data_IF_884792643181
#
_entry.id   IF_884792643181
#
_cell.length_a   1.000
_cell.length_b   1.000
_cell.length_c   1.000
_cell.angle_alpha   90.00
_cell.angle_beta   90.00
_cell.angle_gamma   90.00
#
_symmetry.space_group_name_H-M   'P 1'
#
loop_
_entity.id
_entity.type
_entity.pdbx_description
1 polymer ?
#
# COMPACT_ATOMS: atom_id res chain seq x y z
N UNK A 1 4.99 5.65 4.20
CA UNK A 1 4.95 5.93 2.64
C UNK A 1 5.79 4.58 2.62
N UNK A 2 6.08 3.81 1.42
CA UNK A 2 6.89 2.90 1.30
C UNK A 2 8.35 3.09 0.92
N UNK A 3 9.05 2.42 1.50
CA UNK A 3 10.78 2.57 1.59
C UNK A 3 11.74 2.58 0.28
N UNK A 4 12.60 2.31 -0.01
CA UNK A 4 13.31 2.04 -1.01
C UNK A 4 13.37 0.70 -1.42
N UNK A 5 12.87 0.19 -0.61
CA UNK A 5 13.03 -1.53 -1.34
C UNK A 5 11.51 -1.54 -1.87
N UNK A 6 10.74 -1.23 -1.73
CA UNK A 6 8.99 -1.17 -2.01
C UNK A 6 8.76 0.16 -2.92
N UNK A 7 9.71 0.51 -3.51
CA UNK A 7 9.59 1.57 -4.57
C UNK A 7 11.04 1.65 -5.82
N UNK A 8 9.49 0.32 -6.56
CA UNK A 8 10.78 -0.22 -7.68
C UNK A 8 10.76 0.86 -8.90
N UNK A 9 9.95 1.88 -8.82
CA UNK A 9 10.11 2.39 -10.03
C UNK A 9 10.04 2.16 -11.23
N UNK A 10 10.82 2.36 -12.50
CA UNK A 10 10.69 1.77 -13.97
C UNK A 10 9.98 1.52 -14.47
N UNK A 11 9.18 0.80 -15.57
CA UNK A 11 8.59 0.78 -16.15
C UNK A 11 7.18 0.39 -15.91
N UNK A 12 7.04 -0.10 -15.01
CA UNK A 12 5.83 -0.41 -14.10
C UNK A 12 5.81 0.46 -12.90
N UNK A 13 7.02 1.34 -12.69
CA UNK A 13 6.00 2.48 -11.82
C UNK A 13 6.42 1.80 -10.40
N UNK A 14 5.94 3.09 -9.67
CA UNK A 14 5.95 3.14 -7.70
C UNK A 14 4.99 2.71 -7.57
N UNK A 15 4.56 1.90 -6.39
CA UNK A 15 3.17 1.66 -5.70
C UNK A 15 2.33 2.90 -5.24
N UNK A 16 1.31 2.95 -5.05
CA UNK A 16 0.50 3.75 -4.46
C UNK A 16 0.98 4.70 -3.50
N UNK A 17 1.33 4.03 -2.41
CA UNK A 17 2.16 4.21 -1.07
C UNK A 17 3.44 4.96 -0.71
N UNK A 18 4.28 5.25 -2.49
CA UNK A 18 5.06 6.26 -2.82
C UNK A 18 4.97 7.38 -2.24
N UNK A 19 6.33 8.03 -1.51
CA UNK A 19 6.17 9.37 -1.31
C UNK A 19 6.53 10.74 -1.84
N UNK A 20 6.26 10.34 -3.45
CA UNK A 20 5.69 11.29 -4.34
C UNK A 20 5.19 11.21 -5.75
N UNK A 21 4.08 11.77 -6.09
CA UNK A 21 3.28 11.80 -7.24
C UNK A 21 4.00 11.16 -8.19
N UNK A 22 2.74 9.94 -8.63
CA UNK A 22 2.91 8.78 -9.46
C UNK A 22 1.65 9.31 -10.37
N UNK A 23 2.47 9.46 -12.08
CA UNK A 23 1.43 9.80 -13.12
C UNK A 23 -0.27 8.99 -13.08
N UNK A 24 -0.06 7.88 -12.02
CA UNK A 24 -1.01 6.41 -12.32
C UNK A 24 -1.35 5.57 -13.14
N UNK A 25 -0.61 6.35 -14.67
CA UNK A 25 -0.16 4.72 -15.96
C UNK A 25 0.14 3.40 -15.59
N UNK A 26 1.12 3.57 -15.15
CA UNK A 26 2.15 2.12 -14.58
C UNK A 26 1.09 1.06 -13.46
N UNK A 27 1.65 0.18 -14.50
CA UNK A 27 1.04 -1.26 -13.28
C UNK A 27 1.07 -1.13 -11.83
N UNK A 28 1.94 -0.64 -11.12
CA UNK A 28 1.74 -0.48 -10.16
C UNK A 28 1.41 0.53 -9.14
N UNK A 29 0.96 1.41 -9.90
CA UNK A 29 0.25 2.89 -9.13
C UNK A 29 -0.84 2.12 -8.77
N UNK A 30 -2.07 1.36 -9.43
CA UNK A 30 -2.84 1.03 -8.82
C UNK A 30 -3.23 -0.19 -7.75
N UNK A 31 -1.62 -0.69 -7.12
CA UNK A 31 -1.50 -1.29 -6.24
C UNK A 31 -0.66 -1.11 -4.92
N UNK A 32 -1.23 -1.59 -3.71
CA UNK A 32 -0.07 -1.64 -2.50
C UNK A 32 0.85 -2.39 -2.78
N UNK A 33 2.26 -1.85 -2.39
CA UNK A 33 3.63 -2.90 -2.04
C UNK A 33 3.18 -4.09 -1.09
N UNK A 34 4.16 -4.82 -0.85
CA UNK A 34 4.57 -5.97 0.08
C UNK A 34 4.48 -5.08 1.52
N UNK A 35 5.16 -4.16 1.47
CA UNK A 35 5.61 -3.56 2.35
C UNK A 35 4.30 -2.94 3.02
N UNK A 36 3.89 -2.31 2.09
CA UNK A 36 2.33 -1.44 2.64
C UNK A 36 0.93 -2.27 3.33
N UNK A 37 0.93 -3.23 2.49
CA UNK A 37 0.29 -4.53 2.57
C UNK A 37 0.51 -5.11 4.27
N UNK A 38 2.20 -5.11 4.58
CA UNK A 38 2.15 -5.92 5.76
C UNK A 38 1.97 -4.83 7.15
N UNK A 39 2.10 -3.63 6.89
CA UNK A 39 1.28 -2.75 7.66
C UNK A 39 0.38 -2.52 7.62
N UNK A 40 -0.45 -2.59 6.69
CA UNK A 40 -2.43 -2.81 6.50
C UNK A 40 -2.76 -3.32 7.69
N UNK A 41 -2.38 -4.76 7.17
CA UNK A 41 -2.77 -5.88 7.66
C UNK A 41 -3.49 -6.23 8.74
N UNK A 42 -2.29 -5.65 9.88
CA UNK A 42 -2.43 -5.32 11.43
C UNK A 42 -3.66 -4.56 11.62
N UNK A 43 -3.67 -3.61 10.93
CA UNK A 43 -4.22 -2.16 11.22
C UNK A 43 -6.05 -2.69 10.93
N UNK A 44 -5.68 -3.36 9.69
CA UNK A 44 -7.51 -4.22 9.59
C UNK A 44 -7.92 -5.37 10.36
N UNK A 45 -7.03 -6.39 11.12
CA UNK A 45 -7.24 -6.73 11.87
C UNK A 45 -7.62 -6.19 13.14
N UNK A 46 -7.12 -5.41 13.43
CA UNK A 46 -7.66 -4.42 15.05
C UNK A 46 -8.81 -3.47 14.74
N UNK A 47 -9.08 -3.19 13.39
CA UNK A 47 -9.63 -1.99 13.33
C UNK A 47 -11.10 -2.50 12.46
N UNK A 48 -10.81 -3.74 11.72
CA UNK A 48 -12.02 -3.92 10.72
C UNK A 48 -12.62 -5.29 11.08
N UNK A 49 -11.25 -6.42 11.58
CA UNK A 49 -11.98 -7.34 11.36
C UNK A 49 -12.33 -8.26 12.62
N UNK A 50 -12.17 -7.54 14.01
CA UNK A 50 -11.96 -7.40 15.37
C UNK A 50 -13.20 -7.59 15.89
N UNK A 51 -13.52 -8.06 16.99
CA UNK A 51 -14.82 -8.05 17.78
C UNK A 51 -15.11 -6.52 18.15
N UNK A 52 -14.25 -6.12 17.67
CA UNK A 52 -14.01 -4.54 18.27
C UNK A 52 -14.04 -3.49 17.31
N UNK A 53 -13.55 -3.57 16.29
CA UNK A 53 -13.93 -3.50 15.06
C UNK A 53 -15.28 -2.81 14.73
N UNK A 54 -14.95 -1.81 13.57
CA UNK A 54 -15.76 -0.64 13.18
C UNK A 54 -16.47 -1.12 11.65
N UNK A 55 -15.72 -2.33 11.28
CA UNK A 55 -16.00 -2.33 9.37
C UNK A 55 -17.46 -3.82 9.78
N UNK A 56 -18.48 -2.79 9.97
CA UNK A 56 -19.42 -3.98 9.79
C UNK A 56 -20.08 -4.95 8.72
#
# INVERSE_FOLDING_TARGET
>A
HDPDECAPGGEDGNYIMFARATSGDKRNNNQFSTCSLFSINPVLTSKARSTKGCFV
#
